data_IF_732108595521
#
_entry.id   IF_732108595521
#
_cell.length_a   1.000
_cell.length_b   1.000
_cell.length_c   1.000
_cell.angle_alpha   90.00
_cell.angle_beta   90.00
_cell.angle_gamma   90.00
#
_symmetry.space_group_name_H-M   'P 1'
#
loop_
_entity.id
_entity.type
_entity.pdbx_description
1 polymer ?
#
# COMPACT_ATOMS: atom_id res chain seq x y z
N UNK A 1 27.18 1.11 -66.22
CA UNK A 1 27.58 1.89 -65.24
C UNK A 1 26.35 2.02 -64.20
N UNK A 2 25.23 1.32 -64.08
CA UNK A 2 23.79 2.04 -64.04
C UNK A 2 23.34 1.17 -62.20
N UNK A 3 23.79 0.08 -61.49
CA UNK A 3 22.99 -0.56 -60.80
C UNK A 3 23.27 -0.76 -59.33
N UNK A 4 24.17 -0.06 -58.81
CA UNK A 4 24.40 0.29 -57.46
C UNK A 4 23.44 1.14 -56.64
N UNK A 5 22.88 2.45 -57.25
CA UNK A 5 22.17 3.04 -56.53
C UNK A 5 20.56 2.93 -56.25
N UNK A 6 19.84 1.98 -57.26
CA UNK A 6 18.50 1.09 -57.27
C UNK A 6 18.87 0.20 -55.86
N UNK A 7 19.87 -0.58 -55.85
CA UNK A 7 20.44 -1.53 -54.62
C UNK A 7 20.59 -1.10 -53.84
N UNK A 8 21.63 0.32 -53.26
CA UNK A 8 21.44 0.73 -52.05
C UNK A 8 20.16 1.25 -51.62
N UNK A 9 19.25 1.93 -52.32
CA UNK A 9 17.86 2.40 -51.94
C UNK A 9 17.12 1.16 -51.15
N UNK A 10 16.52 -0.18 -52.26
CA UNK A 10 16.31 -0.81 -51.88
C UNK A 10 16.42 -1.66 -50.46
N UNK A 11 17.67 -1.65 -50.14
CA UNK A 11 18.08 -2.16 -48.91
C UNK A 11 17.97 -0.98 -47.83
N UNK A 12 17.53 0.35 -48.25
CA UNK A 12 17.14 1.37 -47.21
C UNK A 12 15.76 1.42 -46.78
N UNK A 13 14.93 1.26 -48.00
CA UNK A 13 14.12 0.84 -47.45
C UNK A 13 13.07 -0.49 -46.75
N UNK A 14 13.73 -1.49 -46.89
CA UNK A 14 13.12 -2.55 -46.72
C UNK A 14 13.56 -2.74 -45.19
N UNK A 15 14.81 -2.11 -45.19
CA UNK A 15 15.64 -1.47 -43.32
C UNK A 15 14.53 -0.62 -42.68
N UNK A 16 14.15 0.38 -43.37
CA UNK A 16 12.51 0.93 -42.84
C UNK A 16 11.50 0.57 -42.58
N UNK A 17 11.28 -0.78 -43.39
CA UNK A 17 9.93 -1.71 -43.36
C UNK A 17 10.28 -2.25 -42.06
N UNK A 18 11.11 -3.25 -41.96
CA UNK A 18 11.42 -3.86 -40.48
C UNK A 18 11.18 -2.85 -39.52
N UNK A 19 11.81 -1.60 -39.45
CA UNK A 19 11.66 -0.71 -38.17
C UNK A 19 10.54 -0.81 -37.96
N UNK A 20 9.82 -0.42 -39.08
CA UNK A 20 8.10 0.57 -38.75
C UNK A 20 7.38 -0.98 -37.86
N UNK A 21 7.49 -1.94 -38.90
CA UNK A 21 7.01 -3.34 -38.33
C UNK A 21 7.29 -3.35 -36.71
N UNK A 22 8.83 -3.12 -36.54
CA UNK A 22 9.24 -3.67 -35.14
C UNK A 22 8.56 -2.46 -34.12
N UNK A 23 8.64 -1.30 -34.57
CA UNK A 23 7.96 -0.06 -33.51
C UNK A 23 6.60 -0.34 -33.54
N UNK A 24 5.68 -0.70 -34.34
CA UNK A 24 4.31 -1.34 -34.22
C UNK A 24 4.35 -2.23 -33.26
N UNK A 25 4.92 -3.41 -33.32
CA UNK A 25 5.17 -4.43 -32.54
C UNK A 25 5.02 -4.00 -30.92
N UNK A 26 6.27 -3.11 -30.76
CA UNK A 26 6.20 -2.97 -30.06
C UNK A 26 5.10 -1.73 -28.65
N UNK A 27 4.48 -0.93 -29.61
CA UNK A 27 3.41 -0.53 -29.35
C UNK A 27 1.91 -1.31 -29.20
N UNK A 28 2.03 -2.67 -29.84
CA UNK A 28 1.02 -2.85 -29.85
C UNK A 28 1.07 -3.99 -28.53
N UNK A 29 2.29 -4.45 -27.78
CA UNK A 29 2.78 -5.28 -26.53
C UNK A 29 2.55 -4.15 -25.23
N UNK A 30 3.17 -2.95 -25.79
CA UNK A 30 2.61 -2.13 -24.57
C UNK A 30 0.84 -1.23 -24.20
N UNK A 31 0.54 -1.67 -25.55
CA UNK A 31 -1.02 -0.92 -25.19
C UNK A 31 -1.67 -2.73 -24.41
N UNK A 32 -1.35 -3.61 -24.89
CA UNK A 32 -2.28 -5.15 -23.69
C UNK A 32 -1.25 -4.96 -23.26
N UNK A 33 -0.22 -4.67 -22.45
CA UNK A 33 0.44 -5.11 -21.05
C UNK A 33 0.05 -3.44 -19.74
N UNK A 34 -0.65 -2.65 -20.53
CA UNK A 34 -1.06 -1.49 -19.97
C UNK A 34 -3.08 -1.70 -19.53
N UNK A 35 -3.68 -2.51 -20.93
CA UNK A 35 -4.98 -2.95 -20.20
C UNK A 35 -4.84 -3.82 -19.08
N UNK A 36 -3.89 -4.82 -19.36
CA UNK A 36 -3.70 -6.17 -18.15
C UNK A 36 -3.90 -5.61 -16.69
N UNK A 37 -2.55 -4.42 -17.25
CA UNK A 37 -2.38 -3.84 -15.72
C UNK A 37 -3.49 -2.88 -15.17
N UNK A 38 -5.04 -2.13 -16.10
CA UNK A 38 -5.81 -1.59 -15.81
C UNK A 38 -6.79 -2.33 -14.90
N UNK A 39 -7.07 -3.71 -15.73
CA UNK A 39 -7.58 -4.85 -15.01
C UNK A 39 -7.51 -5.13 -13.92
N UNK A 40 -6.10 -5.45 -13.82
CA UNK A 40 -5.33 -5.89 -12.34
C UNK A 40 -5.53 -5.19 -11.53
N UNK A 41 -5.45 -3.81 -11.52
CA UNK A 41 -5.41 -2.56 -10.43
C UNK A 41 -6.93 -2.34 -10.30
N UNK A 42 -8.22 -2.97 -11.12
CA UNK A 42 -9.36 -2.68 -11.09
C UNK A 42 -9.71 -3.70 -10.44
N UNK A 43 -9.35 -5.11 -9.98
CA UNK A 43 -9.51 -5.56 -8.93
C UNK A 43 -9.27 -5.90 -8.18
N UNK A 44 -8.08 -5.27 -7.89
CA UNK A 44 -7.33 -5.09 -6.71
C UNK A 44 -8.18 -4.12 -6.00
N UNK A 45 -8.39 -2.67 -6.49
CA UNK A 45 -9.46 -1.93 -5.89
C UNK A 45 -10.89 -2.04 -5.65
N UNK A 46 -11.75 -3.26 -6.18
CA UNK A 46 -13.14 -3.78 -5.80
C UNK A 46 -12.63 -4.83 -4.46
N UNK A 47 -11.70 -5.43 -4.67
CA UNK A 47 -11.65 -6.03 -3.18
C UNK A 47 -11.36 -5.70 -2.02
N UNK A 48 -10.14 -4.04 -2.60
CA UNK A 48 -9.96 -3.66 -0.88
C UNK A 48 -11.43 -2.96 -0.41
N UNK A 49 -12.33 -2.54 -1.45
CA UNK A 49 -13.67 -2.11 -1.38
C UNK A 49 -14.59 -3.13 -0.11
N UNK A 50 -14.33 -4.47 -0.67
CA UNK A 50 -15.12 -5.36 0.38
C UNK A 50 -14.60 -5.56 1.13
N UNK A 51 -13.48 -5.58 1.20
CA UNK A 51 -13.04 -5.78 2.61
C UNK A 51 -13.53 -4.69 4.03
N UNK A 52 -13.84 -3.59 3.24
CA UNK A 52 -13.80 -2.36 3.63
C UNK A 52 -15.16 -2.42 4.40
N UNK A 53 -16.14 -3.04 3.80
CA UNK A 53 -17.89 -3.31 4.00
C UNK A 53 -17.77 -4.50 5.04
N UNK A 54 -16.93 -5.18 5.35
CA UNK A 54 -16.87 -6.59 5.79
C UNK A 54 -15.89 -6.61 7.37
N UNK A 55 -15.48 -4.97 7.30
CA UNK A 55 -14.85 -4.49 8.53
C UNK A 55 -15.69 -3.62 9.30
N UNK A 56 -17.02 -2.61 8.44
CA UNK A 56 -17.67 -1.99 8.87
C UNK A 56 -19.20 -2.90 9.75
N UNK A 57 -19.36 -4.33 9.72
CA UNK A 57 -19.93 -5.14 10.41
C UNK A 57 -19.81 -5.47 11.69
N UNK A 58 -18.76 -4.95 12.18
CA UNK A 58 -18.54 -5.44 13.86
C UNK A 58 -19.14 -4.77 14.82
N UNK A 59 -20.02 -5.71 15.26
CA UNK A 59 -20.61 -4.76 16.05
C UNK A 59 -19.86 -4.10 17.05
N UNK A 60 -19.96 -2.74 17.18
CA UNK A 60 -19.28 -2.56 18.16
C UNK A 60 -20.01 -2.82 19.68
N UNK A 61 -19.25 -3.37 20.43
CA UNK A 61 -19.33 -4.19 21.72
C UNK A 61 -19.50 -2.75 22.57
N UNK A 62 -20.50 -2.38 23.11
CA UNK A 62 -20.88 -0.77 24.11
C UNK A 62 -19.58 -1.69 24.95
N UNK A 63 -18.87 -1.04 25.17
CA UNK A 63 -17.95 -0.83 26.81
C UNK A 63 -18.47 -0.02 27.73
N UNK A 64 -19.85 -0.52 28.42
CA UNK A 64 -19.96 0.31 29.30
C UNK A 64 -19.46 0.82 30.26
N UNK A 65 -18.94 2.40 30.22
CA UNK A 65 -17.91 2.86 31.19
C UNK A 65 -18.97 2.76 32.52
N UNK A 66 -18.65 1.84 33.33
CA UNK A 66 -19.33 1.79 34.71
C UNK A 66 -18.39 2.58 35.87
N UNK A 67 -18.19 3.59 36.16
CA UNK A 67 -17.33 4.65 36.65
C UNK A 67 -18.30 4.60 38.02
N UNK A 68 -18.00 3.92 39.19
CA UNK A 68 -18.05 4.18 40.71
C UNK A 68 -18.72 5.65 41.14
N UNK A 69 -19.46 4.85 42.33
CA UNK A 69 -19.37 5.47 43.51
C UNK A 69 -20.50 4.33 44.42
N UNK A 70 -19.66 4.01 45.46
CA UNK A 70 -20.16 4.76 46.81
C UNK A 70 -19.14 3.49 47.81
N UNK A 71 -18.02 4.36 48.82
CA UNK A 71 -17.53 3.59 49.48
C UNK A 71 -18.84 3.07 50.76
N UNK A 72 -18.81 2.37 51.18
CA UNK A 72 -19.12 1.69 52.37
C UNK A 72 -18.22 0.27 52.76
N UNK A 73 -17.73 0.94 54.38
CA UNK A 73 -17.16 -0.07 55.06
C UNK A 73 -18.28 -0.86 56.32
N UNK A 74 -18.03 -2.18 55.93
CA UNK A 74 -18.44 -3.02 56.59
C UNK A 74 -17.77 -4.60 56.16
N UNK A 75 -16.21 -3.97 56.50
CA UNK A 75 -16.28 -5.79 57.57
C UNK A 75 -17.26 -6.25 57.86
N UNK A 76 -18.08 -7.62 57.75
CA UNK A 76 -17.02 -8.59 58.23
C UNK A 76 -17.93 -9.95 57.84
N UNK A 77 -17.33 -11.23 57.54
CA UNK A 77 -17.69 -12.08 57.71
C UNK A 77 -19.47 -12.90 57.47
N UNK A 78 -19.44 -13.36 56.24
CA UNK A 78 -19.83 -14.45 55.93
C UNK A 78 -19.49 -15.12 54.84
N UNK A 79 -18.30 -16.79 55.03
CA UNK A 79 -18.65 -17.85 54.72
C UNK A 79 -18.10 -17.91 53.14
N UNK A 80 -17.64 -18.30 52.90
CA UNK A 80 -16.58 -19.76 52.97
C UNK A 80 -18.00 -21.09 52.17
N UNK A 81 -18.17 -21.04 50.57
CA UNK A 81 -18.55 -22.01 49.87
C UNK A 81 -17.87 -21.97 48.58
N UNK A 82 -17.58 -22.87 47.66
CA UNK A 82 -17.60 -23.58 46.50
C UNK A 82 -16.79 -22.76 45.66
N UNK A 83 -15.23 -23.47 45.88
CA UNK A 83 -15.05 -23.95 44.59
C UNK A 83 -15.28 -23.63 43.07
N UNK A 84 -14.82 -22.75 42.88
CA UNK A 84 -14.82 -22.72 41.38
C UNK A 84 -13.84 -23.23 40.31
N UNK A 85 -13.61 -23.99 39.72
CA UNK A 85 -12.02 -23.65 39.47
C UNK A 85 -11.76 -22.65 38.43
N UNK A 86 -11.26 -21.56 38.70
CA UNK A 86 -10.51 -20.55 38.21
C UNK A 86 -10.16 -21.53 36.57
N UNK A 87 -10.80 -21.67 35.71
CA UNK A 87 -9.82 -22.41 34.56
C UNK A 87 -8.18 -22.24 34.58
N UNK A 88 -7.75 -23.21 34.99
CA UNK A 88 -6.09 -23.50 34.82
C UNK A 88 -5.79 -22.90 33.34
N UNK A 89 -5.54 -21.48 32.55
CA UNK A 89 -5.02 -21.04 31.54
C UNK A 89 -3.66 -21.53 31.76
N UNK A 90 -3.30 -22.73 30.95
CA UNK A 90 -2.02 -23.29 30.42
C UNK A 90 -1.30 -22.56 30.39
N UNK A 91 -0.08 -22.34 31.64
CA UNK A 91 0.99 -21.43 31.04
C UNK A 91 1.78 -21.38 29.90
N UNK A 92 1.30 -22.48 29.14
CA UNK A 92 1.55 -22.42 27.65
C UNK A 92 0.92 -21.88 26.54
N UNK A 93 -0.34 -22.27 26.65
CA UNK A 93 -1.17 -21.34 26.19
C UNK A 93 -1.15 -19.50 25.88
N UNK A 94 -1.23 -19.19 27.58
CA UNK A 94 -0.86 -17.81 27.38
C UNK A 94 0.42 -17.45 26.71
N UNK A 95 1.74 -18.07 26.70
CA UNK A 95 3.04 -17.86 26.11
C UNK A 95 2.64 -17.37 24.56
N UNK A 96 1.44 -18.92 24.20
CA UNK A 96 1.43 -19.06 22.59
C UNK A 96 0.62 -17.71 22.32
N UNK A 97 -0.07 -16.99 23.20
CA UNK A 97 -0.89 -15.83 23.01
C UNK A 97 0.28 -14.81 22.91
N UNK A 98 0.98 -14.62 23.54
CA UNK A 98 1.83 -13.81 23.02
C UNK A 98 2.84 -13.81 22.11
N UNK A 99 3.97 -14.59 22.38
CA UNK A 99 4.31 -15.00 21.27
C UNK A 99 3.69 -14.25 19.94
N UNK A 100 2.10 -15.43 19.91
CA UNK A 100 1.35 -15.18 18.52
C UNK A 100 0.85 -13.37 18.36
N UNK A 101 1.14 -12.69 19.66
CA UNK A 101 1.17 -11.19 19.46
C UNK A 101 2.12 -10.64 19.22
N UNK A 102 3.17 -11.04 19.59
CA UNK A 102 4.44 -10.52 19.40
C UNK A 102 4.82 -10.44 17.42
N UNK A 103 4.87 -11.55 17.24
CA UNK A 103 4.43 -11.54 15.69
C UNK A 103 3.90 -10.63 15.09
N UNK A 104 2.54 -10.38 15.50
CA UNK A 104 1.73 -10.07 14.49
C UNK A 104 1.88 -7.93 14.53
N UNK A 105 2.79 -7.57 15.96
CA UNK A 105 4.02 -6.65 15.80
C UNK A 105 4.47 -6.58 14.95
N UNK A 106 5.60 -7.29 15.03
CA UNK A 106 6.31 -7.54 14.07
C UNK A 106 6.01 -7.25 12.83
N UNK A 107 5.21 -8.24 12.55
CA UNK A 107 4.19 -7.60 10.64
C UNK A 107 3.63 -6.38 10.41
N UNK A 108 3.18 -5.90 11.32
CA UNK A 108 2.75 -4.83 11.55
C UNK A 108 3.50 -3.77 11.65
N UNK A 109 4.54 -3.59 11.78
CA UNK A 109 6.00 -3.12 12.05
C UNK A 109 6.65 -2.85 10.82
N UNK A 110 6.52 -3.66 10.15
CA UNK A 110 7.31 -4.00 8.86
C UNK A 110 6.64 -3.79 7.86
N UNK A 111 5.09 -3.74 7.96
CA UNK A 111 4.00 -3.49 6.78
C UNK A 111 4.32 -1.68 6.89
N UNK A 112 4.78 -1.29 8.14
CA UNK A 112 4.39 0.21 8.40
C UNK A 112 5.76 0.81 7.92
N UNK A 113 6.96 0.23 7.90
CA UNK A 113 7.87 0.63 7.43
C UNK A 113 8.07 0.67 5.75
N UNK A 114 7.21 -0.69 5.00
CA UNK A 114 7.51 -1.34 3.47
C UNK A 114 6.51 0.38 3.20
N UNK A 115 6.22 0.78 3.71
CA UNK A 115 4.72 1.54 3.55
C UNK A 115 4.96 2.90 3.32
N UNK A 116 6.02 3.59 3.83
CA UNK A 116 6.92 4.46 4.05
C UNK A 116 7.53 4.52 3.07
N UNK A 117 8.18 3.47 2.87
CA UNK A 117 9.28 4.15 1.73
C UNK A 117 8.71 3.49 0.56
N UNK A 118 7.79 2.94 0.19
CA UNK A 118 6.80 2.88 -0.96
C UNK A 118 6.16 4.12 -1.38
N UNK A 119 6.22 5.02 -0.15
CA UNK A 119 5.79 6.30 -0.45
C UNK A 119 6.59 7.59 -0.79
N UNK A 120 7.94 6.97 -0.25
CA UNK A 120 9.49 8.08 -0.49
C UNK A 120 9.54 7.52 -1.93
N UNK A 121 9.50 6.78 -1.92
CA UNK A 121 10.23 6.00 -4.13
C UNK A 121 8.91 6.80 -4.43
N UNK A 122 7.38 6.62 -4.83
CA UNK A 122 6.26 7.57 -5.05
C UNK A 122 6.89 9.45 -5.57
N UNK A 123 7.09 9.66 -4.21
CA UNK A 123 7.54 11.21 -4.15
C UNK A 123 8.74 11.32 -4.90
N UNK A 124 10.20 10.73 -5.35
CA UNK A 124 11.19 10.94 -5.64
C UNK A 124 11.00 10.89 -7.13
N UNK A 125 10.06 9.99 -7.48
CA UNK A 125 10.11 9.61 -9.05
C UNK A 125 8.99 10.49 -9.28
N UNK A 126 8.07 11.11 -9.07
CA UNK A 126 7.27 12.34 -9.52
C UNK A 126 8.31 13.17 -9.83
N UNK A 127 9.04 13.71 -8.54
CA UNK A 127 9.86 15.15 -8.50
C UNK A 127 11.11 14.83 -10.02
N UNK A 128 11.17 13.85 -10.46
CA UNK A 128 11.81 13.40 -11.33
C UNK A 128 10.94 13.69 -12.53
N UNK A 129 9.74 13.58 -12.77
CA UNK A 129 9.30 13.81 -14.11
C UNK A 129 9.20 14.80 -15.17
N UNK A 130 9.79 14.71 -15.98
CA UNK A 130 9.94 16.38 -17.27
C UNK A 130 8.92 15.87 -18.46
N UNK A 131 8.48 17.09 -18.91
CA UNK A 131 7.53 17.30 -20.03
C UNK A 131 8.53 16.82 -21.25
N UNK A 132 7.74 16.63 -22.22
CA UNK A 132 8.69 16.09 -23.55
C UNK A 132 9.37 16.73 -23.94
N UNK A 133 9.50 18.23 -23.76
CA UNK A 133 10.14 19.11 -23.66
C UNK A 133 11.87 18.98 -23.26
N UNK A 134 11.53 18.18 -21.62
CA UNK A 134 12.43 17.94 -20.62
C UNK A 134 12.73 18.73 -19.66
N UNK A 135 11.79 19.97 -20.23
CA UNK A 135 11.22 20.76 -18.94
C UNK A 135 10.92 20.26 -17.36
N UNK A 136 10.82 20.18 -16.01
CA UNK A 136 10.01 19.92 -14.91
C UNK A 136 8.87 20.30 -14.74
N UNK A 137 8.09 19.00 -14.65
CA UNK A 137 6.29 19.40 -14.21
C UNK A 137 6.27 20.27 -13.44
N UNK A 138 5.75 21.58 -13.86
CA UNK A 138 5.49 22.15 -12.88
C UNK A 138 4.34 21.74 -11.44
N UNK A 139 3.05 20.84 -12.01
CA UNK A 139 2.22 20.48 -11.38
C UNK A 139 2.77 19.69 -10.12
N UNK A 140 3.69 18.71 -10.10
CA UNK A 140 4.52 17.77 -9.24
C UNK A 140 5.69 18.84 -8.56
N UNK A 141 6.53 20.25 -9.12
CA UNK A 141 7.44 20.84 -8.16
C UNK A 141 5.68 21.45 -7.29
N UNK A 142 4.81 22.27 -7.72
CA UNK A 142 4.34 23.20 -6.79
C UNK A 142 3.35 22.02 -6.09
N UNK A 143 2.87 20.68 -5.93
CA UNK A 143 2.64 19.95 -5.18
C UNK A 143 3.34 19.76 -3.76
N UNK A 144 4.84 19.49 -4.43
CA UNK A 144 5.96 19.69 -3.19
C UNK A 144 5.82 21.04 -2.27
N UNK A 145 5.65 22.13 -2.73
CA UNK A 145 6.15 22.93 -2.08
C UNK A 145 4.68 23.11 -1.19
N UNK A 146 3.75 22.84 -1.79
CA UNK A 146 2.60 22.87 -0.67
C UNK A 146 2.75 21.55 0.39
N UNK A 147 2.85 20.30 -0.08
CA UNK A 147 3.34 19.24 1.03
C UNK A 147 4.23 19.64 1.57
N UNK A 148 5.41 20.13 1.57
CA UNK A 148 6.06 21.30 2.38
C UNK A 148 5.89 22.33 3.38
N UNK A 149 5.01 23.09 3.06
CA UNK A 149 4.38 24.26 3.76
C UNK A 149 3.81 23.72 4.99
N UNK A 150 2.89 22.45 4.25
CA UNK A 150 1.61 21.72 5.22
C UNK A 150 2.16 21.25 6.44
N UNK A 151 3.45 20.06 6.14
CA UNK A 151 4.34 19.74 6.65
C UNK A 151 5.02 20.55 7.56
N UNK A 152 5.20 21.73 7.85
CA UNK A 152 5.80 21.93 9.10
C UNK A 152 7.37 22.85 8.42
N UNK A 153 7.60 22.51 6.60
CA UNK A 153 9.12 22.61 6.14
C UNK A 153 9.18 24.04 5.78
N UNK A 154 9.27 25.24 7.11
CA UNK A 154 10.46 25.93 7.15
C UNK A 154 11.35 25.45 7.08
N UNK A 155 12.48 24.63 6.69
CA UNK A 155 13.53 24.75 7.22
C UNK A 155 14.39 26.09 7.11
N UNK A 156 14.06 26.60 8.40
CA UNK A 156 15.64 27.86 8.89
C UNK A 156 16.17 27.50 9.41
#
# INVERSE_FOLDING_TARGET
MGTDIGRVLGRSQEANKQRRKHVERVRRQKVTRLTTLKRQRERALRELERRRRDDDNTPAEDDDDERGQVENPEEDALRETQDSPLPRWNKAEQERLEREKEEQRKVEKAAKIDAAEKRRHHLSDLHRKRTRRGQPVMKHRVKMLLDKLENGGSQS
#
